data_IF_671826678646
#
_entry.id   IF_671826678646
#
_cell.length_a   1.000
_cell.length_b   1.000
_cell.length_c   1.000
_cell.angle_alpha   90.00
_cell.angle_beta   90.00
_cell.angle_gamma   90.00
#
_symmetry.space_group_name_H-M   'P 1'
#
loop_
_entity.id
_entity.type
_entity.pdbx_description
1 polymer ?
#
# COMPACT_ATOMS: atom_id res chain seq x y z
N UNK A 1 9.69 -4.13 -1.36
CA UNK A 1 10.45 -3.90 -2.94
C UNK A 1 9.65 -2.38 -3.17
N UNK A 2 10.41 -1.29 -3.42
CA UNK A 2 9.72 -0.04 -3.14
C UNK A 2 9.51 0.70 -4.42
N UNK A 3 8.65 1.65 -4.37
CA UNK A 3 8.15 1.93 -5.25
C UNK A 3 9.29 2.76 -6.48
N UNK A 4 10.95 2.98 -6.28
CA UNK A 4 11.26 2.66 -7.05
C UNK A 4 12.13 2.36 -7.93
N UNK A 5 11.54 0.86 -7.99
CA UNK A 5 11.73 -0.36 -8.81
C UNK A 5 10.85 -0.72 -9.43
N UNK A 6 9.39 -0.04 -9.15
CA UNK A 6 8.67 0.44 -10.50
C UNK A 6 8.37 1.34 -11.30
N UNK A 7 9.40 2.63 -10.87
CA UNK A 7 9.52 3.72 -11.72
C UNK A 7 10.65 3.08 -12.92
N UNK A 8 11.80 2.83 -12.46
CA UNK A 8 12.72 1.89 -13.12
C UNK A 8 11.97 1.01 -14.09
N UNK A 9 10.96 0.08 -13.93
CA UNK A 9 10.31 -0.61 -14.96
C UNK A 9 9.68 0.08 -15.45
N UNK A 10 8.47 0.96 -15.29
CA UNK A 10 8.13 1.82 -16.51
C UNK A 10 8.76 3.01 -17.13
N UNK A 11 10.24 3.01 -16.68
CA UNK A 11 11.27 4.07 -17.84
C UNK A 11 11.90 2.54 -18.84
N UNK A 12 12.20 1.86 -18.52
CA UNK A 12 12.18 0.55 -19.39
C UNK A 12 11.28 0.09 -20.48
N UNK A 13 10.02 0.08 -19.92
CA UNK A 13 8.86 -0.06 -20.51
C UNK A 13 8.93 1.24 -22.04
N UNK A 14 8.83 2.41 -21.76
CA UNK A 14 8.98 3.30 -22.46
C UNK A 14 10.33 3.00 -23.32
N UNK A 15 11.38 3.00 -23.17
CA UNK A 15 12.51 2.57 -23.83
C UNK A 15 12.34 1.62 -24.84
N UNK A 16 11.77 0.51 -24.39
CA UNK A 16 11.17 -0.66 -25.07
C UNK A 16 10.09 -0.27 -26.52
N UNK A 17 8.84 0.53 -26.22
CA UNK A 17 7.74 0.97 -27.06
C UNK A 17 8.66 2.23 -27.77
N UNK A 18 9.46 3.03 -27.70
CA UNK A 18 10.08 3.53 -28.31
C UNK A 18 11.25 2.93 -29.82
N UNK A 19 11.49 1.57 -28.84
CA UNK A 19 12.42 0.93 -30.08
C UNK A 19 11.40 0.37 -31.09
N UNK A 20 10.52 0.11 -30.47
CA UNK A 20 9.06 -0.63 -31.99
C UNK A 20 8.63 0.48 -32.88
N UNK A 21 8.51 1.74 -32.06
CA UNK A 21 8.25 2.88 -33.23
C UNK A 21 9.23 2.81 -34.17
N UNK A 22 10.45 2.93 -33.69
CA UNK A 22 11.61 3.06 -34.68
C UNK A 22 11.69 2.28 -35.94
N UNK A 23 11.15 0.69 -35.29
CA UNK A 23 11.40 -0.43 -36.05
C UNK A 23 10.33 -0.02 -36.82
N UNK A 24 9.01 0.40 -36.71
CA UNK A 24 7.41 0.46 -37.33
C UNK A 24 8.19 1.34 -38.26
N UNK A 25 8.34 3.00 -38.23
CA UNK A 25 8.96 3.62 -38.81
C UNK A 25 9.87 2.82 -40.53
N UNK A 26 10.62 2.65 -39.78
CA UNK A 26 11.81 1.64 -40.67
C UNK A 26 11.03 1.05 -41.33
N UNK A 27 10.10 0.23 -41.21
CA UNK A 27 9.05 -1.18 -41.92
C UNK A 27 8.84 -0.22 -42.88
N UNK A 28 7.37 1.22 -42.22
CA UNK A 28 6.94 1.97 -43.26
C UNK A 28 8.10 2.32 -44.64
N UNK A 29 9.02 2.88 -44.07
CA UNK A 29 9.92 3.57 -45.22
C UNK A 29 10.84 2.60 -46.06
N UNK A 30 10.54 0.91 -45.77
CA UNK A 30 10.66 -0.17 -47.01
C UNK A 30 12.34 -0.11 -46.64
N UNK A 31 12.90 0.41 -44.96
CA UNK A 31 14.20 -0.14 -45.09
C UNK A 31 14.45 -1.20 -44.92
N UNK A 32 13.72 -2.27 -44.21
CA UNK A 32 13.81 -3.69 -43.73
C UNK A 32 12.70 -4.27 -44.46
N UNK A 33 13.18 -5.73 -44.64
CA UNK A 33 12.75 -6.99 -44.47
C UNK A 33 11.67 -6.98 -44.02
N UNK A 34 10.13 -7.76 -44.29
CA UNK A 34 9.12 -7.88 -43.60
C UNK A 34 9.72 -9.31 -42.65
N UNK A 35 10.87 -10.33 -42.91
CA UNK A 35 11.42 -11.52 -42.14
C UNK A 35 11.98 -10.57 -40.44
N UNK A 36 12.90 -9.64 -41.23
CA UNK A 36 13.52 -8.96 -40.23
C UNK A 36 12.57 -7.98 -39.48
N UNK A 37 11.60 -7.49 -39.81
CA UNK A 37 10.89 -7.31 -38.71
C UNK A 37 9.71 -7.70 -37.99
N UNK A 38 9.30 -8.29 -38.46
CA UNK A 38 8.47 -9.78 -37.86
C UNK A 38 9.18 -10.72 -36.53
N UNK A 39 11.06 -10.63 -36.76
CA UNK A 39 11.46 -11.50 -36.01
C UNK A 39 11.71 -10.59 -34.76
N UNK A 40 11.97 -8.84 -34.77
CA UNK A 40 11.79 -7.93 -33.74
C UNK A 40 11.14 -7.57 -33.35
N UNK A 41 9.89 -7.84 -34.07
CA UNK A 41 8.79 -6.94 -33.58
C UNK A 41 8.06 -8.62 -32.14
N UNK A 42 8.60 -9.17 -32.82
CA UNK A 42 8.47 -10.70 -31.47
C UNK A 42 9.03 -10.52 -30.75
N UNK A 43 10.38 -10.19 -30.70
CA UNK A 43 10.86 -10.21 -29.48
C UNK A 43 10.73 -8.79 -28.50
N UNK A 44 10.80 -7.70 -29.28
CA UNK A 44 10.26 -6.69 -28.59
C UNK A 44 8.97 -6.55 -27.56
N UNK A 45 7.93 -7.17 -28.70
CA UNK A 45 6.80 -7.14 -27.93
C UNK A 45 6.26 -8.41 -26.93
N UNK A 46 7.70 -9.40 -26.75
CA UNK A 46 7.54 -10.71 -25.76
C UNK A 46 7.96 -9.68 -24.69
N UNK A 47 9.53 -9.03 -24.51
CA UNK A 47 9.66 -8.13 -23.33
C UNK A 47 9.00 -7.22 -22.85
N UNK A 48 7.77 -6.58 -23.91
CA UNK A 48 7.06 -5.69 -23.34
C UNK A 48 6.11 -6.50 -22.04
N UNK A 49 5.38 -7.65 -22.77
CA UNK A 49 4.79 -8.38 -21.91
C UNK A 49 5.41 -8.84 -20.64
N UNK A 50 6.47 -9.93 -20.21
CA UNK A 50 7.45 -9.45 -19.51
C UNK A 50 7.68 -8.64 -18.28
N UNK A 51 8.21 -7.66 -19.19
CA UNK A 51 7.81 -6.12 -18.07
C UNK A 51 6.44 -6.15 -17.71
N UNK A 52 5.35 -5.79 -18.62
CA UNK A 52 3.92 -5.65 -17.92
C UNK A 52 3.68 -6.55 -16.97
N UNK A 53 4.09 -7.84 -16.90
CA UNK A 53 3.89 -8.86 -16.05
C UNK A 53 4.56 -8.34 -14.67
N UNK A 54 6.10 -8.02 -14.46
CA UNK A 54 6.40 -8.01 -14.19
C UNK A 54 6.07 -6.04 -12.92
N UNK A 55 5.49 -5.24 -13.61
CA UNK A 55 4.61 -4.26 -13.34
C UNK A 55 3.15 -5.13 -12.37
N UNK A 56 2.47 -5.94 -13.16
CA UNK A 56 1.43 -6.19 -12.39
C UNK A 56 1.50 -7.04 -10.80
N UNK A 57 2.74 -7.72 -11.08
CA UNK A 57 3.28 -7.85 -9.99
C UNK A 57 3.45 -6.81 -8.82
N UNK A 58 4.48 -5.58 -9.28
CA UNK A 58 4.40 -5.00 -7.95
C UNK A 58 2.93 -3.96 -7.69
N UNK A 59 1.77 -4.59 -8.62
CA UNK A 59 0.18 -3.64 -8.07
C UNK A 59 -0.09 -4.60 -6.78
N UNK A 60 0.25 -5.68 -6.68
CA UNK A 60 -0.10 -6.35 -5.73
C UNK A 60 0.15 -6.31 -4.51
N UNK A 61 1.45 -5.58 -4.33
CA UNK A 61 2.34 -5.06 -3.33
C UNK A 61 1.47 -4.26 -2.46
N UNK A 62 0.84 -3.12 -2.51
CA UNK A 62 -0.12 -2.29 -2.04
C UNK A 62 -1.33 -2.70 -1.59
N UNK A 63 -1.94 -4.11 -2.05
CA UNK A 63 -3.03 -4.99 -1.71
C UNK A 63 -3.42 -5.24 -0.22
N UNK A 64 -2.51 -4.99 0.69
CA UNK A 64 -3.09 -5.05 1.97
C UNK A 64 -3.23 -3.84 2.74
N UNK A 65 -2.98 -2.63 2.10
CA UNK A 65 -3.57 -0.92 3.10
C UNK A 65 -4.42 -1.07 3.16
N UNK A 66 -5.29 -0.74 2.00
CA UNK A 66 -7.31 -1.20 2.03
C UNK A 66 -7.53 -1.83 3.12
N UNK A 67 -7.30 -3.41 2.77
CA UNK A 67 -7.37 -4.13 3.94
C UNK A 67 -7.13 -3.95 5.75
N UNK A 68 -5.59 -3.27 5.77
CA UNK A 68 -5.55 -2.66 7.16
C UNK A 68 -6.78 -1.17 7.60
N UNK A 69 -6.82 -0.63 6.85
CA UNK A 69 -7.42 0.76 6.55
C UNK A 69 -9.01 0.04 7.45
N UNK A 70 -9.70 -0.79 6.26
CA UNK A 70 -10.94 -1.39 6.19
C UNK A 70 -10.84 -2.03 8.11
N UNK A 71 -9.88 -2.90 8.28
CA UNK A 71 -9.64 -3.89 9.70
C UNK A 71 -9.58 -2.61 10.88
N UNK A 72 -8.56 -0.92 10.36
CA UNK A 72 -8.55 -0.53 11.81
C UNK A 72 -10.08 0.19 12.08
N UNK A 73 -11.08 1.11 10.77
CA UNK A 73 -11.96 1.30 11.20
C UNK A 73 -12.83 0.39 12.04
N UNK A 74 -13.13 -0.98 11.34
CA UNK A 74 -13.89 -2.28 11.92
C UNK A 74 -13.38 -1.70 13.99
N UNK A 75 -12.47 -1.99 14.12
CA UNK A 75 -12.19 -1.88 15.46
C UNK A 75 -12.40 -0.50 16.14
N UNK A 76 -12.18 0.63 15.37
CA UNK A 76 -13.02 1.98 15.85
C UNK A 76 -14.42 1.73 16.08
N UNK A 77 -14.56 1.43 15.30
CA UNK A 77 -16.31 1.73 15.17
C UNK A 77 -16.71 0.40 16.21
N UNK A 78 -16.05 -0.58 16.45
CA UNK A 78 -16.69 -1.57 17.51
C UNK A 78 -16.12 -2.15 18.36
N UNK A 79 -15.06 -0.54 19.10
CA UNK A 79 -14.50 -0.89 20.20
C UNK A 79 -14.42 -1.50 21.50
N UNK A 80 -16.07 -0.59 21.99
CA UNK A 80 -16.92 -0.77 23.18
C UNK A 80 -16.88 -2.53 23.49
N UNK A 81 -17.79 -2.96 22.34
CA UNK A 81 -18.02 -4.46 22.31
C UNK A 81 -16.76 -5.55 22.47
N UNK A 82 -15.77 -4.88 21.24
CA UNK A 82 -14.23 -6.00 21.06
C UNK A 82 -13.70 -5.94 22.72
N UNK A 83 -14.20 -4.52 23.49
CA UNK A 83 -13.61 -4.52 24.71
C UNK A 83 -14.49 -5.26 26.42
N UNK A 84 -15.67 -5.51 25.70
CA UNK A 84 -16.79 -6.28 26.18
C UNK A 84 -16.15 -7.65 26.55
N UNK A 85 -16.71 -8.24 24.96
CA UNK A 85 -16.73 -9.64 24.75
C UNK A 85 -15.14 -10.20 24.89
N UNK A 86 -14.38 -9.45 24.56
CA UNK A 86 -12.55 -9.69 24.45
C UNK A 86 -11.86 -10.18 25.93
N UNK A 87 -10.99 -11.18 25.59
CA UNK A 87 -10.59 -12.43 26.64
C UNK A 87 -9.46 -11.02 27.32
N UNK A 88 -8.63 -11.67 28.06
CA UNK A 88 -7.68 -10.88 28.48
C UNK A 88 -6.17 -10.08 27.29
N UNK A 89 -6.14 -10.81 26.66
CA UNK A 89 -5.28 -10.74 25.53
C UNK A 89 -5.80 -9.68 24.52
N UNK A 90 -7.24 -10.10 23.90
CA UNK A 90 -7.66 -9.16 23.16
C UNK A 90 -7.77 -7.65 23.85
N UNK A 91 -8.02 -7.49 25.15
CA UNK A 91 -8.03 -6.70 25.89
C UNK A 91 -6.39 -5.68 26.25
N UNK A 92 -5.62 -6.14 26.14
CA UNK A 92 -3.83 -6.08 26.77
C UNK A 92 -3.73 -5.32 25.07
N UNK A 93 -4.04 -6.03 24.06
CA UNK A 93 -3.57 -5.38 22.34
C UNK A 93 -5.04 -4.35 22.37
N UNK A 94 -6.01 -4.05 22.62
CA UNK A 94 -6.36 -3.08 22.35
C UNK A 94 -5.90 -1.72 23.02
N UNK A 95 -5.65 -1.97 24.49
CA UNK A 95 -4.92 -1.09 25.30
C UNK A 95 -3.60 -0.65 25.03
N UNK A 96 -3.13 -1.44 24.40
CA UNK A 96 -1.71 -1.28 23.76
C UNK A 96 -1.55 -0.49 22.67
N UNK A 97 -2.93 -1.00 21.56
CA UNK A 97 -3.46 -0.39 20.14
C UNK A 97 -3.88 1.10 20.50
N UNK A 98 -4.76 1.75 21.71
CA UNK A 98 -4.65 2.61 22.41
C UNK A 98 -4.29 3.95 22.70
N UNK A 99 -2.96 3.29 23.89
CA UNK A 99 -2.43 3.74 24.90
C UNK A 99 -1.04 3.22 24.41
N UNK A 100 -0.28 3.43 23.33
CA UNK A 100 1.14 3.19 22.99
C UNK A 100 2.44 2.57 24.18
N UNK A 101 2.27 3.82 25.08
CA UNK A 101 2.96 3.87 26.17
C UNK A 101 2.59 3.25 27.33
N UNK A 102 1.14 2.50 27.51
CA UNK A 102 0.59 2.08 28.19
C UNK A 102 -0.01 2.79 29.74
N UNK A 103 -0.77 2.14 30.69
CA UNK A 103 -1.13 2.93 31.81
C UNK A 103 -0.58 2.81 32.87
N UNK A 104 -0.28 4.01 33.88
CA UNK A 104 0.70 3.82 34.58
C UNK A 104 -0.02 4.49 36.14
N UNK A 105 0.02 3.51 37.15
CA UNK A 105 -0.31 3.74 38.48
C UNK A 105 -0.12 4.30 39.36
N UNK A 106 -0.15 5.58 39.91
CA UNK A 106 1.15 6.18 40.42
C UNK A 106 0.07 5.64 42.35
N UNK A 107 1.11 5.16 42.84
CA UNK A 107 0.74 4.73 44.28
C UNK A 107 0.78 5.82 45.55
N UNK A 108 1.28 7.13 45.30
CA UNK A 108 1.86 8.19 46.25
C UNK A 108 0.47 9.16 45.53
N UNK A 109 -0.17 8.75 44.39
CA UNK A 109 -1.69 10.08 44.64
C UNK A 109 -2.51 9.41 44.49
N UNK A 110 -2.87 7.91 44.12
CA UNK A 110 -3.76 6.91 43.84
C UNK A 110 -4.24 6.85 42.47
N UNK A 111 -3.52 7.55 41.81
CA UNK A 111 -4.32 8.25 39.95
C UNK A 111 -3.39 6.89 39.06
N UNK A 112 -4.64 7.25 38.00
CA UNK A 112 -3.56 6.25 36.59
C UNK A 112 -3.72 7.39 35.96
N UNK A 113 -2.37 7.15 35.23
CA UNK A 113 -2.15 8.15 33.83
C UNK A 113 -1.85 7.61 32.82
N UNK A 114 -2.79 7.98 31.42
CA UNK A 114 -2.50 7.56 30.34
C UNK A 114 -1.43 9.12 29.38
N UNK A 115 0.08 8.47 29.58
CA UNK A 115 0.45 9.78 29.28
C UNK A 115 0.59 9.67 27.78
N UNK A 116 0.05 8.75 26.88
CA UNK A 116 -0.40 9.04 25.58
C UNK A 116 -1.40 8.13 24.83
N UNK A 117 -2.10 8.92 24.17
CA UNK A 117 -3.48 8.28 23.13
C UNK A 117 -3.04 8.45 21.84
N UNK A 118 -3.38 7.49 21.41
CA UNK A 118 -2.65 7.32 20.03
C UNK A 118 -4.07 7.97 19.23
N UNK A 119 -2.97 8.89 18.02
CA UNK A 119 -3.41 9.75 17.58
C UNK A 119 -4.69 9.69 16.59
N UNK A 120 -4.66 8.77 15.87
CA UNK A 120 -6.47 8.51 15.22
C UNK A 120 -7.35 8.37 16.69
N UNK A 121 -7.21 7.88 17.51
CA UNK A 121 -8.09 7.93 18.60
C UNK A 121 -8.29 9.29 19.27
N UNK A 122 -7.56 10.23 19.23
CA UNK A 122 -7.47 11.76 19.57
C UNK A 122 -7.95 12.53 18.83
N UNK A 123 -8.12 11.98 18.10
CA UNK A 123 -8.73 13.07 16.25
C UNK A 123 -9.82 12.62 16.75
N UNK A 124 -10.88 11.44 16.62
CA UNK A 124 -11.99 10.55 16.49
C UNK A 124 -12.88 11.15 17.72
N UNK A 125 -12.18 11.55 19.30
CA UNK A 125 -12.81 12.08 20.35
C UNK A 125 -12.75 13.55 20.26
N UNK A 126 -11.53 13.87 19.24
CA UNK A 126 -11.64 15.46 18.98
C UNK A 126 -13.03 16.46 18.26
N UNK A 127 -13.15 15.25 16.78
CA UNK A 127 -14.15 15.73 16.20
C UNK A 127 -15.66 15.04 16.65
N UNK A 128 -15.67 14.75 17.80
CA UNK A 128 -17.19 14.84 18.81
C UNK A 128 -17.54 15.95 19.32
N UNK A 129 -16.52 16.46 19.79
CA UNK A 129 -17.01 17.59 20.61
C UNK A 129 -17.39 18.86 19.57
N UNK A 130 -17.36 18.90 18.47
CA UNK A 130 -17.58 19.89 17.43
C UNK A 130 -18.63 20.13 16.73
N UNK A 131 -19.48 19.01 16.74
CA UNK A 131 -21.00 18.57 16.83
C UNK A 131 -21.79 18.89 17.61
N UNK A 132 -21.58 18.94 18.36
CA UNK A 132 -22.48 18.87 20.31
C UNK A 132 -22.95 20.63 19.89
#
# INVERSE_FOLDING_TARGET
MSETSRRDLELCRKEETLKLDVLDERWAFGKITEEVYNKFSLQITAKLKEIDNEIGKCEIKLSNLDKYIQFSLNILQNIDEMWEKGNLNTKKSLMNTTYPDGIFYNKITATYRTPRVNEIFRLITTTSEGFL
#
